data_IF_433841452928
#
_entry.id   IF_433841452928
#
_cell.length_a   1.000
_cell.length_b   1.000
_cell.length_c   1.000
_cell.angle_alpha   90.00
_cell.angle_beta   90.00
_cell.angle_gamma   90.00
#
_symmetry.space_group_name_H-M   'P 1'
#
loop_
_entity.id
_entity.type
_entity.pdbx_description
1 polymer ?
#
# COMPACT_ATOMS: atom_id res chain seq x y z
N UNK A 1 32.20 22.72 -0.12
CA UNK A 1 31.77 24.20 0.71
C UNK A 1 30.82 24.42 1.11
N UNK A 2 31.10 25.04 2.49
CA UNK A 2 30.85 25.05 3.82
C UNK A 2 28.84 25.57 3.97
N UNK A 3 28.42 24.89 5.19
CA UNK A 3 26.90 25.09 5.59
C UNK A 3 27.00 26.19 6.77
N UNK A 4 27.24 26.98 6.64
CA UNK A 4 27.46 28.26 7.59
C UNK A 4 27.32 29.39 7.22
N UNK A 5 25.98 30.21 7.18
CA UNK A 5 25.99 31.78 7.08
C UNK A 5 24.70 31.78 6.41
N UNK A 6 23.77 31.61 7.68
CA UNK A 6 22.37 32.43 7.16
C UNK A 6 21.36 32.73 9.04
N UNK A 7 22.28 33.64 9.34
CA UNK A 7 21.83 34.32 10.71
C UNK A 7 22.72 35.42 11.14
N UNK A 8 22.12 36.29 10.86
CA UNK A 8 22.55 37.37 11.81
C UNK A 8 22.06 38.85 10.77
N UNK A 9 20.92 39.11 11.54
CA UNK A 9 20.51 40.95 11.42
C UNK A 9 19.38 41.12 12.62
N UNK A 10 19.21 41.31 13.96
CA UNK A 10 19.50 42.15 14.89
C UNK A 10 18.62 43.08 14.87
N UNK A 11 17.69 43.09 16.02
CA UNK A 11 16.45 44.34 16.45
C UNK A 11 16.85 45.27 16.21
N UNK A 12 15.73 46.51 16.54
CA UNK A 12 15.92 47.47 16.98
C UNK A 12 14.52 47.99 17.17
N UNK A 13 14.28 47.90 18.57
CA UNK A 13 12.81 48.34 19.42
C UNK A 13 12.80 49.81 19.06
N UNK A 14 11.42 50.25 18.71
CA UNK A 14 10.87 51.28 19.17
C UNK A 14 9.69 51.56 19.33
N UNK A 15 9.36 52.01 20.63
CA UNK A 15 8.32 52.04 21.31
C UNK A 15 7.23 53.28 20.86
N UNK A 16 5.79 52.52 20.85
CA UNK A 16 4.88 53.46 19.99
C UNK A 16 3.39 52.92 20.68
N UNK A 17 2.82 54.07 21.61
CA UNK A 17 1.53 54.28 21.21
C UNK A 17 0.09 52.76 21.32
N UNK A 18 -0.52 52.54 22.22
CA UNK A 18 -1.42 51.31 21.51
C UNK A 18 -2.95 52.37 21.07
N UNK A 19 -2.65 52.09 19.89
CA UNK A 19 -4.46 51.92 19.17
C UNK A 19 -4.76 50.60 18.83
N UNK A 20 -5.67 49.80 19.52
CA UNK A 20 -6.59 48.81 19.24
C UNK A 20 -6.52 48.65 17.39
N UNK A 21 -6.03 48.15 16.59
CA UNK A 21 -6.56 47.63 15.53
C UNK A 21 -7.93 47.10 15.57
N UNK A 22 -8.61 47.05 14.31
CA UNK A 22 -9.38 46.40 13.93
C UNK A 22 -9.78 45.38 13.88
N UNK A 23 -10.53 44.62 14.26
CA UNK A 23 -10.67 42.72 13.80
C UNK A 23 -10.06 42.77 12.36
N UNK A 24 -9.05 42.73 11.99
CA UNK A 24 -8.71 42.12 10.50
C UNK A 24 -9.62 41.05 10.59
N UNK A 25 -10.31 40.45 9.22
CA UNK A 25 -10.74 39.53 8.86
C UNK A 25 -9.31 39.02 8.17
N UNK A 26 -8.81 38.14 8.61
CA UNK A 26 -6.99 37.10 7.63
C UNK A 26 -8.14 37.31 6.35
N UNK A 27 -7.39 37.75 5.70
CA UNK A 27 -7.29 37.18 4.22
C UNK A 27 -7.22 35.90 3.94
N UNK A 28 -8.42 35.01 3.53
CA UNK A 28 -8.24 33.59 3.07
C UNK A 28 -7.34 33.16 2.66
N UNK A 29 -6.25 32.04 3.49
CA UNK A 29 -5.24 31.50 3.44
C UNK A 29 -4.77 31.18 1.97
N UNK A 30 -4.06 31.87 1.03
CA UNK A 30 -3.81 30.89 -0.31
C UNK A 30 -2.70 30.26 -0.46
N UNK A 31 -3.03 28.85 -0.09
CA UNK A 31 -2.31 27.83 -0.25
C UNK A 31 -1.23 27.64 -1.45
N UNK A 32 0.30 27.27 -1.33
CA UNK A 32 0.84 27.48 -2.26
C UNK A 32 0.86 26.10 -3.25
N UNK A 33 0.82 26.49 -5.03
CA UNK A 33 0.91 25.68 -5.88
C UNK A 33 2.04 24.81 -5.89
N UNK A 34 1.27 24.03 -5.56
CA UNK A 34 2.86 22.69 -4.64
C UNK A 34 2.36 21.53 -6.18
N UNK A 35 0.96 21.40 -6.61
CA UNK A 35 0.97 20.62 -7.68
C UNK A 35 1.31 20.60 -8.64
N UNK A 36 1.70 19.35 -9.47
CA UNK A 36 2.89 19.47 -11.14
C UNK A 36 2.06 20.57 -11.61
N UNK A 37 2.77 21.62 -12.60
CA UNK A 37 2.05 22.22 -13.90
C UNK A 37 1.79 21.35 -14.67
N UNK A 38 0.27 21.58 -15.63
CA UNK A 38 -0.28 20.49 -16.52
C UNK A 38 0.86 20.23 -17.13
N UNK A 39 1.35 21.32 -17.73
CA UNK A 39 2.46 20.86 -19.16
C UNK A 39 3.43 20.16 -19.01
N UNK A 40 3.55 19.48 -17.36
CA UNK A 40 4.76 18.84 -17.17
C UNK A 40 4.28 17.21 -16.38
N UNK A 41 2.69 17.19 -16.26
CA UNK A 41 2.42 15.85 -15.64
C UNK A 41 2.11 15.17 -16.74
N UNK A 42 2.98 13.88 -16.45
CA UNK A 42 3.17 12.98 -17.19
C UNK A 42 1.74 11.98 -17.57
N UNK A 43 0.79 12.19 -17.07
CA UNK A 43 -0.37 11.56 -17.28
C UNK A 43 -1.96 13.19 -17.30
N UNK A 44 -2.40 12.72 -18.16
CA UNK A 44 -4.02 13.62 -17.48
C UNK A 44 -5.11 12.82 -18.07
N UNK A 45 -6.21 12.51 -16.65
CA UNK A 45 -7.31 11.64 -17.00
C UNK A 45 -8.26 12.96 -16.88
N UNK A 46 -9.19 13.31 -18.12
CA UNK A 46 -10.25 14.10 -18.00
C UNK A 46 -11.50 13.80 -16.46
N UNK A 47 -11.42 12.36 -16.25
CA UNK A 47 -12.52 12.31 -15.38
C UNK A 47 -12.24 12.58 -14.02
N UNK A 48 -10.63 12.43 -13.56
CA UNK A 48 -10.18 12.68 -12.51
C UNK A 48 -9.99 14.35 -12.24
N UNK A 49 -10.18 15.30 -13.48
CA UNK A 49 -9.43 16.35 -13.06
C UNK A 49 -11.08 16.99 -13.08
N UNK A 50 -12.36 16.27 -13.79
CA UNK A 50 -13.66 16.79 -12.86
C UNK A 50 -13.69 16.13 -11.53
N UNK A 51 -13.43 15.51 -11.46
CA UNK A 51 -13.76 14.77 -10.26
C UNK A 51 -13.01 15.77 -8.81
N UNK A 52 -11.91 16.44 -9.09
CA UNK A 52 -10.87 17.13 -8.54
C UNK A 52 -11.74 18.77 -8.70
N UNK A 53 -12.35 19.26 -9.89
CA UNK A 53 -12.99 20.47 -9.72
C UNK A 53 -14.33 20.04 -8.85
N UNK A 54 -15.18 19.37 -9.10
CA UNK A 54 -16.27 18.86 -8.21
C UNK A 54 -15.87 19.25 -6.47
N UNK A 55 -14.88 17.82 -6.39
CA UNK A 55 -14.32 18.28 -4.67
C UNK A 55 -13.99 19.41 -4.30
N UNK A 56 -13.50 20.53 -5.08
CA UNK A 56 -13.00 21.76 -4.76
C UNK A 56 -14.17 22.49 -4.51
N UNK A 57 -14.95 22.51 -5.74
CA UNK A 57 -16.63 23.32 -5.49
C UNK A 57 -17.06 22.95 -4.67
N UNK A 58 -17.08 21.61 -3.82
CA UNK A 58 -18.29 20.98 -3.26
C UNK A 58 -18.08 21.31 -1.25
N UNK A 59 -16.37 21.08 -1.36
CA UNK A 59 -15.58 20.96 0.37
C UNK A 59 -15.44 22.47 0.77
N UNK A 60 -16.10 22.32 1.73
CA UNK A 60 -15.92 23.98 1.77
C UNK A 60 -14.53 23.89 2.76
N UNK A 61 -13.99 22.79 3.35
CA UNK A 61 -12.80 23.14 4.11
C UNK A 61 -11.50 23.40 2.60
N UNK A 62 -11.39 24.79 2.73
CA UNK A 62 -10.55 24.91 1.59
C UNK A 62 -8.87 24.34 1.48
N UNK A 63 -8.04 23.72 3.24
CA UNK A 63 -7.16 22.90 2.65
C UNK A 63 -7.39 21.61 2.68
N UNK A 64 -8.39 21.20 2.64
CA UNK A 64 -8.68 19.42 2.51
C UNK A 64 -9.18 19.55 1.17
N UNK A 65 -9.40 20.80 0.38
CA UNK A 65 -9.57 20.98 -1.14
C UNK A 65 -8.41 20.81 -1.85
N UNK A 66 -7.39 21.74 -1.57
CA UNK A 66 -6.48 21.94 -1.82
C UNK A 66 -5.19 20.76 -1.35
N UNK A 67 -5.13 19.82 -0.61
CA UNK A 67 -4.95 18.44 0.15
C UNK A 67 -5.30 17.04 -1.05
N UNK A 68 -6.35 17.22 -1.42
CA UNK A 68 -7.01 16.47 -2.27
C UNK A 68 -6.55 16.73 -4.09
N UNK A 69 -6.29 18.00 -4.41
CA UNK A 69 -6.11 18.66 -5.42
C UNK A 69 -4.45 18.16 -5.99
N UNK A 70 -4.11 17.40 -4.74
CA UNK A 70 -2.18 17.69 -4.73
C UNK A 70 -2.19 16.03 -4.80
N UNK A 71 -3.07 15.37 -4.07
CA UNK A 71 -2.31 13.92 -3.31
C UNK A 71 -3.35 12.81 -4.41
N UNK A 72 -4.17 13.26 -4.67
CA UNK A 72 -5.50 12.32 -5.46
C UNK A 72 -4.97 12.37 -7.07
N UNK A 73 -4.28 13.41 -7.46
CA UNK A 73 -4.21 12.80 -8.91
C UNK A 73 -2.31 12.42 -9.31
N UNK A 74 -1.37 12.07 -7.76
CA UNK A 74 -0.15 12.16 -7.50
C UNK A 74 0.28 10.89 -8.37
N UNK A 75 -0.17 10.35 -7.95
CA UNK A 75 0.50 9.04 -8.84
C UNK A 75 0.10 9.00 -10.76
N UNK A 76 -0.76 10.11 -11.24
CA UNK A 76 -1.05 10.47 -12.74
C UNK A 76 0.00 11.30 -13.15
N UNK A 77 0.18 12.34 -12.69
CA UNK A 77 0.88 13.60 -12.42
C UNK A 77 2.29 13.16 -12.46
N UNK A 78 2.77 12.09 -11.85
CA UNK A 78 4.34 11.87 -11.57
C UNK A 78 4.88 10.63 -11.16
N UNK A 79 4.54 9.85 -11.57
CA UNK A 79 5.16 8.67 -11.56
C UNK A 79 4.89 7.36 -12.81
N UNK A 80 3.69 7.75 -13.14
CA UNK A 80 3.42 6.75 -14.60
C UNK A 80 4.30 7.71 -16.02
N UNK A 81 4.70 6.40 -16.44
CA UNK A 81 5.32 6.09 -17.83
C UNK A 81 4.25 5.31 -19.04
N UNK A 82 3.19 6.13 -19.21
CA UNK A 82 2.51 4.94 -20.42
C UNK A 82 3.01 5.53 -21.91
N UNK A 83 3.29 3.98 -22.39
CA UNK A 83 3.50 3.94 -23.71
C UNK A 83 2.69 2.62 -24.58
N UNK A 84 2.25 2.76 -25.82
CA UNK A 84 2.34 1.46 -26.84
C UNK A 84 2.97 0.47 -27.09
N UNK A 85 2.98 -0.40 -26.59
CA UNK A 85 3.91 -1.75 -27.30
C UNK A 85 3.33 -2.43 -28.06
N UNK A 86 3.29 -2.18 -29.47
CA UNK A 86 2.68 -2.44 -30.80
C UNK A 86 0.72 -2.21 -30.30
N UNK A 87 0.18 -3.15 -29.89
CA UNK A 87 -1.36 -2.75 -29.68
C UNK A 87 -1.55 -3.29 -28.52
N UNK A 88 -0.69 -3.43 -28.06
CA UNK A 88 -0.99 -3.42 -26.09
C UNK A 88 -0.58 -2.49 -25.62
N UNK A 89 -1.41 -1.84 -24.30
CA UNK A 89 -0.76 -0.59 -23.82
C UNK A 89 0.32 -1.26 -22.74
N UNK A 90 0.88 -0.32 -22.20
CA UNK A 90 2.10 -0.80 -21.73
C UNK A 90 2.47 0.58 -20.43
N UNK A 91 2.45 0.41 -18.95
CA UNK A 91 2.33 1.13 -18.04
C UNK A 91 3.46 0.70 -17.29
N UNK A 92 4.46 1.72 -16.98
CA UNK A 92 5.42 1.70 -15.60
C UNK A 92 4.95 2.80 -14.57
N UNK A 93 5.06 2.28 -13.56
CA UNK A 93 4.78 3.04 -12.23
C UNK A 93 5.67 2.81 -11.48
N UNK A 94 6.49 4.42 -11.01
CA UNK A 94 7.35 4.27 -9.71
C UNK A 94 6.90 4.35 -8.42
N UNK A 95 7.76 4.38 -7.71
CA UNK A 95 6.93 4.40 -6.22
C UNK A 95 6.79 5.90 -5.79
N UNK A 96 7.63 6.70 -6.40
CA UNK A 96 8.02 8.11 -6.38
C UNK A 96 9.67 8.64 -6.31
N UNK A 97 10.03 8.75 -4.82
CA UNK A 97 11.99 8.99 -5.51
C UNK A 97 12.67 8.25 -5.78
N UNK A 98 11.76 6.70 -5.34
CA UNK A 98 12.70 5.51 -6.10
C UNK A 98 12.36 5.36 -7.45
N UNK A 99 13.05 4.73 -8.46
CA UNK A 99 12.77 4.82 -9.51
C UNK A 99 12.88 2.86 -9.96
N UNK A 100 11.79 2.70 -9.90
CA UNK A 100 11.46 1.31 -9.27
C UNK A 100 10.10 1.24 -9.51
N UNK A 101 9.41 -0.29 -10.16
CA UNK A 101 8.16 -0.29 -10.08
C UNK A 101 7.81 -1.87 -9.11
N UNK A 102 7.35 -1.54 -8.29
CA UNK A 102 7.12 -2.41 -7.36
C UNK A 102 5.43 -2.99 -7.80
N UNK A 103 5.63 -4.19 -7.10
CA UNK A 103 3.80 -5.11 -7.84
C UNK A 103 2.81 -4.55 -7.11
N UNK A 104 3.45 -4.71 -5.74
CA UNK A 104 2.37 -4.16 -4.37
C UNK A 104 1.99 -2.35 -4.61
N UNK A 105 2.84 -1.66 -5.14
CA UNK A 105 2.97 -0.27 -5.17
C UNK A 105 2.12 0.06 -6.32
N UNK A 106 2.10 -0.44 -7.35
CA UNK A 106 2.33 -0.20 -8.57
C UNK A 106 0.11 -0.48 -8.89
N UNK A 107 -0.10 -1.16 -7.86
CA UNK A 107 -1.66 -1.53 -8.01
C UNK A 107 -2.53 -0.53 -7.22
N UNK A 108 -1.90 -0.39 -6.15
CA UNK A 108 -2.29 0.70 -5.53
C UNK A 108 -2.06 1.95 -5.60
N UNK A 109 -1.27 2.38 -6.18
CA UNK A 109 -1.16 3.57 -6.74
C UNK A 109 -2.46 4.03 -7.97
N UNK A 110 -2.81 2.87 -8.48
CA UNK A 110 -3.72 3.41 -9.33
C UNK A 110 -5.20 2.41 -8.69
N UNK A 111 -5.11 2.13 -7.91
CA UNK A 111 -6.59 1.49 -7.61
C UNK A 111 -7.57 2.47 -7.29
N UNK A 112 -7.43 4.12 -6.88
CA UNK A 112 -8.49 4.57 -6.59
C UNK A 112 -9.37 5.48 -7.91
N UNK A 113 -8.52 4.78 -9.01
CA UNK A 113 -8.97 5.39 -10.50
C UNK A 113 -9.92 4.25 -10.83
N UNK A 114 -9.94 3.30 -10.55
CA UNK A 114 -10.79 2.14 -11.12
C UNK A 114 -12.09 2.77 -11.03
N UNK A 115 -12.43 3.63 -10.56
CA UNK A 115 -14.19 4.06 -10.49
C UNK A 115 -14.36 4.96 -12.01
N UNK A 116 -13.38 5.30 -12.63
CA UNK A 116 -13.44 5.91 -13.35
C UNK A 116 -13.17 5.66 -14.80
N UNK A 117 -12.71 4.54 -14.53
CA UNK A 117 -12.22 3.63 -15.81
C UNK A 117 -13.52 3.64 -17.57
N UNK A 118 -14.61 3.42 -16.74
CA UNK A 118 -15.76 3.29 -17.92
C UNK A 118 -16.02 4.65 -18.90
N UNK A 119 -15.81 5.74 -18.05
CA UNK A 119 -16.44 7.37 -18.71
C UNK A 119 -14.64 7.80 -18.93
N UNK A 120 -13.39 6.98 -18.75
CA UNK A 120 -12.04 7.69 -19.41
C UNK A 120 -11.52 6.37 -20.50
N UNK A 121 -11.47 6.30 -21.87
CA UNK A 121 -10.40 5.43 -22.38
C UNK A 121 -9.20 5.61 -22.09
N UNK A 122 -8.72 6.97 -22.11
CA UNK A 122 -7.35 6.80 -21.90
C UNK A 122 -6.72 6.52 -20.79
N UNK A 123 -7.69 6.48 -19.33
CA UNK A 123 -7.08 5.96 -18.20
C UNK A 123 -7.37 4.33 -18.31
N UNK A 124 -8.50 3.98 -19.12
CA UNK A 124 -8.77 2.34 -19.19
C UNK A 124 -7.54 2.16 -19.79
N UNK A 125 -7.06 2.07 -20.30
CA UNK A 125 -5.77 1.92 -21.35
C UNK A 125 -4.29 2.04 -20.85
N UNK A 126 -3.92 3.02 -19.80
CA UNK A 126 -3.44 3.22 -18.63
C UNK A 126 -3.30 2.08 -17.64
N UNK A 127 -4.71 1.63 -16.95
CA UNK A 127 -4.70 0.86 -16.03
C UNK A 127 -4.49 -0.90 -16.62
N UNK A 128 -5.13 -0.94 -18.29
CA UNK A 128 -4.75 -1.85 -18.83
C UNK A 128 -3.12 -2.47 -18.47
N UNK A 129 -2.66 -1.15 -19.25
CA UNK A 129 -0.93 -1.29 -19.25
C UNK A 129 -0.37 -1.73 -18.05
N UNK A 130 -0.42 -0.90 -17.22
CA UNK A 130 -0.18 -1.63 -15.73
C UNK A 130 -0.12 -3.11 -15.41
N UNK A 131 -1.37 -3.47 -16.01
CA UNK A 131 -1.82 -5.00 -15.45
C UNK A 131 -1.09 -6.24 -16.67
N UNK A 132 -0.86 -5.16 -17.92
CA UNK A 132 0.21 -5.93 -18.65
C UNK A 132 1.94 -6.47 -18.55
N UNK A 133 2.09 -4.98 -17.87
CA UNK A 133 3.49 -4.68 -17.11
C UNK A 133 3.78 -6.01 -16.03
N UNK A 134 2.61 -5.94 -15.04
CA UNK A 134 3.00 -6.82 -13.93
C UNK A 134 2.67 -8.06 -14.35
N UNK A 135 2.07 -8.53 -15.45
CA UNK A 135 2.10 -9.98 -15.97
C UNK A 135 3.62 -10.13 -16.40
N UNK A 136 4.39 -9.47 -17.29
CA UNK A 136 5.80 -9.22 -17.73
C UNK A 136 6.62 -9.98 -16.87
N UNK A 137 6.55 -8.94 -15.43
CA UNK A 137 7.32 -9.44 -14.19
C UNK A 137 6.58 -10.21 -13.63
N UNK A 138 6.11 -10.92 -13.39
CA UNK A 138 5.41 -12.04 -13.12
C UNK A 138 6.19 -13.06 -13.35
N UNK A 139 5.85 -13.40 -14.47
CA UNK A 139 6.20 -14.25 -16.02
C UNK A 139 7.96 -14.05 -15.46
N UNK A 140 8.69 -13.11 -15.50
CA UNK A 140 10.06 -13.07 -15.35
C UNK A 140 10.12 -13.60 -14.15
N UNK A 141 10.12 -13.16 -12.96
CA UNK A 141 10.50 -13.58 -11.32
C UNK A 141 9.34 -13.38 -10.61
N UNK A 142 8.78 -14.66 -10.41
CA UNK A 142 7.61 -14.58 -9.31
C UNK A 142 7.88 -14.30 -7.68
N UNK A 143 9.24 -14.55 -7.14
CA UNK A 143 9.99 -14.22 -6.07
C UNK A 143 10.54 -12.99 -6.15
N UNK A 144 10.44 -11.84 -6.99
CA UNK A 144 11.06 -10.48 -7.00
C UNK A 144 9.24 -9.42 -6.52
N UNK A 145 9.86 -8.33 -5.76
CA UNK A 145 9.12 -7.71 -5.66
C UNK A 145 8.78 -6.35 -6.40
N UNK A 146 10.10 -5.62 -6.70
CA UNK A 146 10.41 -5.22 -7.55
C UNK A 146 11.45 -4.48 -8.72
N UNK A 147 10.91 -3.94 -9.98
CA UNK A 147 11.38 -4.38 -11.41
C UNK A 147 12.11 -2.71 -11.62
N UNK A 148 12.58 -2.83 -12.37
CA UNK A 148 13.06 -1.65 -13.48
C UNK A 148 12.01 -1.60 -14.98
N UNK A 149 11.98 -0.59 -15.25
CA UNK A 149 11.50 -0.44 -16.95
C UNK A 149 12.56 -1.24 -17.66
N UNK A 150 13.80 -0.77 -17.69
CA UNK A 150 14.75 -1.27 -18.66
C UNK A 150 15.30 -2.58 -18.12
N UNK A 151 14.77 -3.60 -18.96
CA UNK A 151 14.99 -5.24 -18.75
C UNK A 151 16.28 -5.64 -18.76
N UNK A 152 17.68 -5.68 -18.58
CA UNK A 152 19.01 -5.05 -18.69
C UNK A 152 19.75 -4.55 -17.56
N UNK A 153 19.05 -3.81 -17.02
CA UNK A 153 19.93 -2.91 -16.35
C UNK A 153 19.96 -4.02 -14.71
N UNK A 154 21.41 -3.66 -14.19
CA UNK A 154 22.05 -3.93 -12.98
C UNK A 154 21.42 -2.99 -11.72
N UNK A 155 20.76 -2.83 -11.28
CA UNK A 155 20.93 -2.08 -10.05
C UNK A 155 21.51 -2.59 -8.90
N UNK A 156 21.28 -1.38 -7.67
CA UNK A 156 22.18 -1.37 -6.54
C UNK A 156 22.11 -2.60 -5.48
N UNK A 157 21.10 -3.54 -5.63
CA UNK A 157 20.77 -4.64 -5.22
C UNK A 157 21.28 -6.11 -5.99
N UNK A 158 22.29 -5.56 -7.29
CA UNK A 158 22.84 -6.60 -7.65
C UNK A 158 23.40 -7.92 -6.78
N UNK A 159 24.23 -7.32 -6.07
CA UNK A 159 24.63 -8.39 -5.21
C UNK A 159 24.27 -8.76 -3.81
N UNK A 160 22.64 -8.79 -3.93
CA UNK A 160 22.09 -9.62 -3.22
C UNK A 160 22.20 -11.35 -3.31
N UNK A 161 22.56 -12.07 -2.03
CA UNK A 161 22.36 -13.73 -2.24
C UNK A 161 21.43 -14.48 -2.62
N UNK A 162 20.65 -14.21 -3.82
CA UNK A 162 19.49 -14.97 -4.24
C UNK A 162 19.96 -15.18 -5.58
N UNK A 163 18.64 -15.28 -6.49
CA UNK A 163 18.74 -15.61 -7.64
C UNK A 163 18.81 -14.03 -8.56
N UNK A 164 19.07 -13.25 -8.18
CA UNK A 164 19.31 -11.71 -8.89
C UNK A 164 19.46 -12.01 -10.64
N UNK A 165 18.77 -11.37 -11.34
CA UNK A 165 18.32 -11.34 -12.54
C UNK A 165 18.44 -9.36 -13.09
N UNK A 166 19.19 -9.36 -14.28
CA UNK A 166 18.59 -7.91 -15.16
C UNK A 166 17.42 -7.69 -15.17
N UNK A 167 17.15 -6.23 -14.79
CA UNK A 167 15.44 -5.32 -14.77
C UNK A 167 15.33 -6.28 -13.27
N UNK A 168 15.49 -6.95 -12.51
CA UNK A 168 14.73 -6.97 -11.42
C UNK A 168 15.72 -5.68 -10.40
N UNK A 169 14.95 -4.97 -9.54
CA UNK A 169 15.56 -4.07 -8.89
C UNK A 169 15.67 -4.89 -7.75
N UNK A 170 14.67 -5.30 -7.17
CA UNK A 170 14.71 -6.60 -5.58
C UNK A 170 14.23 -7.55 -6.03
N UNK A 171 14.54 -8.46 -4.94
CA UNK A 171 13.95 -9.92 -4.88
C UNK A 171 13.51 -10.23 -3.51
N UNK A 172 13.02 -9.50 -2.98
CA UNK A 172 12.01 -9.72 -1.81
C UNK A 172 11.12 -10.52 -2.09
N UNK A 173 10.86 -11.73 -1.54
CA UNK A 173 9.82 -12.53 -1.47
C UNK A 173 8.31 -12.17 -0.37
N UNK A 174 7.24 -11.85 -0.86
CA UNK A 174 6.24 -11.05 -0.50
C UNK A 174 4.93 -11.75 -0.90
N UNK A 175 4.35 -12.30 -0.56
CA UNK A 175 3.17 -13.02 -0.68
C UNK A 175 2.30 -11.54 -1.05
N UNK A 176 2.00 -10.85 -0.64
CA UNK A 176 1.21 -9.23 -1.36
C UNK A 176 1.72 -8.91 -2.49
N UNK A 177 2.78 -9.16 -3.05
CA UNK A 177 3.32 -8.52 -4.40
C UNK A 177 2.92 -9.05 -5.66
N UNK A 178 2.02 -11.05 -4.87
CA UNK A 178 1.74 -11.74 -6.22
C UNK A 178 -0.17 -11.38 -5.86
N UNK A 179 -0.51 -10.94 -4.30
CA UNK A 179 -2.25 -10.88 -4.65
C UNK A 179 -2.58 -9.11 -5.30
N UNK A 180 -1.44 -8.44 -4.69
CA UNK A 180 -2.30 -6.89 -5.84
C UNK A 180 -2.05 -7.35 -7.22
N UNK A 181 -1.42 -7.61 -7.77
CA UNK A 181 -1.84 -7.90 -9.78
C UNK A 181 -2.94 -8.38 -9.40
N UNK A 182 -3.15 -9.43 -9.17
CA UNK A 182 -4.60 -10.48 -8.99
C UNK A 182 -5.67 -9.66 -8.81
N UNK A 183 -5.45 -8.93 -7.67
CA UNK A 183 -6.25 -7.61 -7.36
C UNK A 183 -6.96 -6.55 -7.96
N UNK A 184 -6.04 -5.58 -8.83
CA UNK A 184 -6.24 -4.94 -9.71
C UNK A 184 -6.76 -5.31 -10.96
N UNK A 185 -6.55 -7.06 -11.71
CA UNK A 185 -6.93 -7.40 -12.78
C UNK A 185 -8.57 -7.89 -12.34
N UNK A 186 -8.62 -8.30 -11.61
CA UNK A 186 -10.24 -8.93 -11.09
C UNK A 186 -10.84 -7.75 -11.23
N UNK A 187 -10.68 -6.62 -10.45
CA UNK A 187 -11.80 -5.32 -10.23
C UNK A 187 -11.35 -4.17 -11.38
N UNK A 188 -10.36 -4.50 -12.05
CA UNK A 188 -10.11 -4.00 -13.27
C UNK A 188 -10.78 -4.22 -14.40
N UNK A 189 -11.36 -5.92 -14.65
CA UNK A 189 -12.46 -6.08 -15.10
C UNK A 189 -13.77 -6.33 -14.26
N UNK A 190 -14.23 -6.37 -13.48
CA UNK A 190 -15.21 -6.23 -13.24
C UNK A 190 -16.02 -4.47 -13.07
N UNK A 191 -14.78 -3.75 -13.17
CA UNK A 191 -15.53 -2.20 -13.71
C UNK A 191 -15.67 -1.79 -14.62
N UNK A 192 -15.09 -2.55 -15.76
CA UNK A 192 -14.96 -2.57 -17.01
C UNK A 192 -15.62 -3.29 -18.44
N UNK A 193 -15.38 -4.62 -17.40
CA UNK A 193 -16.16 -6.02 -18.87
C UNK A 193 -14.73 -6.33 -19.79
N UNK A 194 -13.90 -5.85 -19.82
CA UNK A 194 -13.04 -5.71 -20.35
C UNK A 194 -11.37 -6.58 -20.56
N UNK A 195 -11.73 -7.61 -21.02
CA UNK A 195 -10.76 -8.97 -21.51
C UNK A 195 -9.50 -8.97 -22.01
N UNK A 196 -9.17 -8.12 -22.72
CA UNK A 196 -8.08 -7.94 -23.47
C UNK A 196 -6.72 -8.09 -22.84
N UNK A 197 -6.71 -7.69 -21.79
CA UNK A 197 -5.14 -7.78 -20.60
C UNK A 197 -5.33 -9.12 -20.14
N UNK A 198 -6.70 -10.62 -20.36
CA UNK A 198 -6.15 -11.07 -19.53
C UNK A 198 -6.04 -12.75 -20.92
N UNK A 199 -5.01 -12.52 -21.61
CA UNK A 199 -4.76 -13.23 -22.63
C UNK A 199 -3.99 -14.58 -22.17
N UNK A 200 -3.01 -14.94 -23.02
CA UNK A 200 -2.64 -16.76 -22.31
C UNK A 200 -1.22 -16.42 -21.91
N UNK A 201 -0.50 -14.98 -21.55
CA UNK A 201 0.85 -14.46 -20.64
C UNK A 201 0.33 -14.55 -19.41
N UNK A 202 -1.01 -13.35 -18.75
CA UNK A 202 -1.75 -13.68 -17.67
C UNK A 202 -1.92 -14.72 -17.31
N UNK A 203 -2.52 -15.86 -17.66
CA UNK A 203 -3.08 -16.73 -17.54
C UNK A 203 -1.99 -17.91 -16.86
N UNK A 204 -0.58 -17.60 -17.80
CA UNK A 204 0.19 -18.12 -17.49
C UNK A 204 0.84 -17.61 -16.30
N UNK A 205 1.01 -16.37 -16.10
CA UNK A 205 1.38 -15.49 -14.83
C UNK A 205 0.49 -15.82 -13.74
N UNK A 206 -0.86 -16.29 -13.81
CA UNK A 206 -1.57 -16.46 -12.72
C UNK A 206 -1.23 -18.63 -12.46
N UNK A 207 -0.56 -19.34 -13.20
CA UNK A 207 -0.41 -20.48 -13.02
C UNK A 207 1.24 -20.27 -12.30
N UNK A 208 1.67 -19.69 -12.52
CA UNK A 208 3.20 -18.97 -12.00
C UNK A 208 2.67 -18.72 -10.33
N UNK A 209 2.21 -17.93 -10.22
CA UNK A 209 1.36 -17.84 -8.68
C UNK A 209 0.97 -18.65 -7.79
N UNK A 210 0.44 -19.50 -8.57
CA UNK A 210 -0.31 -20.72 -8.12
C UNK A 210 0.66 -21.45 -7.52
N UNK A 211 1.54 -22.30 -8.71
CA UNK A 211 2.92 -22.68 -8.36
C UNK A 211 3.46 -22.37 -7.42
N UNK A 212 4.23 -20.88 -7.12
CA UNK A 212 4.66 -20.30 -6.07
C UNK A 212 3.99 -19.96 -4.62
N UNK A 213 3.23 -20.41 -4.29
CA UNK A 213 2.22 -20.28 -3.26
C UNK A 213 2.53 -21.45 -2.49
N UNK A 214 2.33 -22.89 -3.50
CA UNK A 214 1.97 -23.68 -3.01
C UNK A 214 3.36 -24.31 -2.84
N UNK A 215 4.98 -23.98 -3.44
CA UNK A 215 6.19 -24.30 -3.22
C UNK A 215 6.54 -23.43 -1.97
N UNK A 216 6.05 -22.69 -1.48
CA UNK A 216 5.92 -21.67 -0.64
C UNK A 216 4.95 -21.80 1.16
N UNK A 217 4.41 -23.06 0.99
CA UNK A 217 3.70 -23.94 2.01
C UNK A 217 4.37 -24.75 2.69
N UNK A 218 6.05 -24.72 1.90
CA UNK A 218 6.93 -25.73 1.99
C UNK A 218 6.58 -27.12 2.74
N UNK A 219 5.60 -27.98 2.28
CA UNK A 219 5.01 -29.12 2.96
C UNK A 219 6.24 -30.35 2.64
N UNK A 220 7.09 -30.12 1.43
CA UNK A 220 8.04 -31.69 0.65
C UNK A 220 9.55 -30.51 0.93
N UNK A 221 9.88 -29.64 1.75
CA UNK A 221 11.02 -28.61 1.86
C UNK A 221 10.87 -27.38 2.20
N UNK A 222 12.05 -26.81 2.06
CA UNK A 222 12.27 -25.20 2.21
C UNK A 222 12.09 -24.24 0.92
N UNK A 223 11.35 -24.98 -0.07
CA UNK A 223 11.59 -24.63 -1.30
C UNK A 223 12.96 -23.81 -2.01
N UNK A 224 12.49 -22.65 -3.09
CA UNK A 224 13.64 -22.73 -3.72
C UNK A 224 14.11 -21.36 -3.62
N UNK A 225 12.90 -20.99 -2.91
CA UNK A 225 13.75 -18.82 -2.44
C UNK A 225 14.75 -19.25 -1.33
N UNK A 226 15.96 -18.38 -1.54
CA UNK A 226 16.32 -18.07 -0.75
C UNK A 226 16.84 -16.63 -0.69
N UNK A 227 16.83 -15.44 0.26
CA UNK A 227 17.27 -14.53 0.62
C UNK A 227 18.45 -14.14 1.41
N UNK A 228 19.75 -13.38 1.12
CA UNK A 228 20.45 -12.73 2.16
C UNK A 228 21.16 -11.21 1.32
N UNK A 229 21.29 -10.42 2.47
CA UNK A 229 22.17 -9.08 2.00
C UNK A 229 23.44 -8.59 2.86
N UNK A 230 24.01 -8.16 2.40
CA UNK A 230 24.84 -7.75 3.49
C UNK A 230 24.36 -6.45 3.53
N UNK A 231 24.26 -6.08 4.93
CA UNK A 231 23.50 -4.94 5.30
C UNK A 231 23.89 -4.63 7.10
N UNK A 232 23.70 -3.37 7.32
CA UNK A 232 24.01 -3.46 8.79
C UNK A 232 22.27 -3.49 9.72
N UNK A 233 21.52 -3.65 8.54
CA UNK A 233 19.59 -3.89 8.88
C UNK A 233 19.43 -5.22 9.42
N UNK A 234 19.20 -5.69 10.28
CA UNK A 234 18.99 -7.35 10.83
C UNK A 234 17.37 -7.63 9.98
N UNK A 235 16.63 -6.75 9.78
CA UNK A 235 15.26 -6.53 8.86
C UNK A 235 15.25 -6.49 7.61
N UNK A 236 16.43 -6.66 7.35
CA UNK A 236 16.53 -6.12 5.26
C UNK A 236 17.49 -7.56 5.06
N UNK A 237 17.53 -8.11 5.71
CA UNK A 237 18.04 -10.04 5.45
C UNK A 237 17.45 -11.16 6.08
N UNK A 238 17.70 -12.13 5.90
CA UNK A 238 17.33 -13.67 6.30
C UNK A 238 18.27 -14.25 7.33
N UNK A 239 17.96 -14.53 8.86
CA UNK A 239 18.83 -15.64 9.10
C UNK A 239 18.75 -17.07 8.11
N UNK A 240 19.28 -17.96 9.20
CA UNK A 240 19.30 -19.68 8.39
C UNK A 240 19.51 -19.97 7.21
N UNK A 241 20.67 -18.90 6.49
CA UNK A 241 21.17 -19.34 5.07
C UNK A 241 19.99 -18.39 4.50
N UNK A 242 19.35 -17.78 4.79
CA UNK A 242 18.26 -16.99 4.14
C UNK A 242 17.13 -17.64 3.56
N UNK A 243 16.89 -18.73 4.49
CA UNK A 243 15.18 -19.57 4.57
C UNK A 243 14.30 -18.73 5.76
N UNK A 244 14.70 -17.96 6.74
CA UNK A 244 14.08 -17.62 7.62
C UNK A 244 13.95 -18.45 8.60
N UNK A 245 13.35 -18.30 9.76
CA UNK A 245 13.60 -19.09 11.08
C UNK A 245 12.82 -20.54 10.13
N UNK A 246 12.77 -21.94 10.98
CA UNK A 246 12.17 -23.12 10.99
C UNK A 246 10.23 -22.91 11.45
N UNK A 247 9.40 -23.12 10.29
CA UNK A 247 8.10 -23.42 9.78
C UNK A 247 7.77 -24.30 10.21
N UNK A 248 6.54 -25.15 11.24
CA UNK A 248 5.77 -26.35 10.97
C UNK A 248 5.16 -26.21 9.48
N UNK A 249 4.64 -27.11 8.58
CA UNK A 249 4.08 -26.88 7.49
C UNK A 249 2.81 -27.22 7.76
N UNK A 250 1.60 -25.95 7.88
CA UNK A 250 0.59 -26.40 8.23
C UNK A 250 -0.40 -25.75 7.64
N UNK A 251 -0.27 -25.85 6.29
CA UNK A 251 -1.06 -25.28 4.93
C UNK A 251 -0.96 -24.10 4.32
N UNK A 252 -0.17 -22.98 5.78
CA UNK A 252 -0.03 -21.51 5.12
C UNK A 252 1.01 -21.39 4.30
N UNK A 253 0.78 -20.32 3.83
CA UNK A 253 2.14 -19.90 2.75
C UNK A 253 2.97 -18.56 3.54
N UNK A 254 4.45 -19.58 3.42
CA UNK A 254 5.33 -18.48 3.93
C UNK A 254 6.00 -17.26 3.50
N UNK A 255 5.56 -15.98 3.87
CA UNK A 255 6.32 -14.76 3.25
C UNK A 255 7.44 -14.36 4.12
N UNK A 256 8.44 -14.24 3.30
CA UNK A 256 9.78 -14.09 3.62
C UNK A 256 10.30 -12.64 4.15
N UNK A 257 9.25 -11.93 3.09
CA UNK A 257 9.29 -10.10 3.68
C UNK A 257 7.76 -9.68 4.38
N UNK A 258 7.54 -8.80 4.89
CA UNK A 258 7.01 -7.81 5.08
C UNK A 258 5.92 -6.60 3.47
N UNK A 259 5.23 -6.24 3.62
CA UNK A 259 4.64 -5.31 3.18
C UNK A 259 5.71 -4.07 3.01
N UNK A 260 6.10 -3.81 4.39
CA UNK A 260 7.13 -2.94 4.44
C UNK A 260 8.45 -2.93 4.37
N UNK A 261 9.13 -4.15 2.99
CA UNK A 261 10.31 -4.87 3.14
C UNK A 261 10.97 -5.42 4.00
N UNK A 262 10.48 -5.12 5.21
CA UNK A 262 11.11 -6.08 6.18
C UNK A 262 11.05 -7.42 6.50
N UNK A 263 11.53 -8.39 6.85
CA UNK A 263 12.26 -9.74 7.00
C UNK A 263 10.96 -9.94 8.23
N UNK A 264 10.28 -11.07 7.66
CA UNK A 264 9.19 -11.78 8.78
C UNK A 264 10.24 -12.19 9.66
N UNK A 265 9.81 -12.31 11.43
CA UNK A 265 10.06 -13.05 12.31
C UNK A 265 9.80 -14.22 12.07
N UNK A 266 8.19 -14.44 11.90
CA UNK A 266 7.88 -15.93 11.64
C UNK A 266 6.89 -15.96 10.53
N UNK A 267 7.78 -16.82 9.60
CA UNK A 267 7.22 -16.74 7.75
C UNK A 267 5.67 -16.83 7.65
N UNK A 268 4.70 -17.15 8.46
CA UNK A 268 3.51 -17.08 8.16
C UNK A 268 3.13 -16.07 8.23
N UNK A 269 3.08 -14.70 7.78
CA UNK A 269 2.33 -13.76 8.14
C UNK A 269 1.10 -13.85 7.80
N UNK A 270 0.00 -13.95 8.66
CA UNK A 270 -1.33 -14.02 8.48
C UNK A 270 -2.26 -12.98 7.66
N UNK A 271 -1.78 -11.17 8.01
CA UNK A 271 -2.85 -10.46 6.98
C UNK A 271 -2.30 -11.12 5.40
N UNK A 272 -1.03 -11.21 5.08
CA UNK A 272 -0.73 -11.47 3.36
C UNK A 272 -1.37 -13.32 3.41
N UNK A 273 -1.63 -13.97 4.03
CA UNK A 273 -2.07 -15.20 3.78
C UNK A 273 -3.76 -14.62 3.72
N UNK A 274 -4.42 -14.33 4.14
CA UNK A 274 -5.58 -13.17 4.24
C UNK A 274 -5.97 -13.11 2.71
N UNK A 275 -5.15 -12.19 2.14
CA UNK A 275 -5.02 -11.30 1.00
C UNK A 275 -4.69 -12.63 -0.13
N UNK A 276 -3.99 -14.01 0.48
CA UNK A 276 -3.67 -14.59 -0.67
C UNK A 276 -5.34 -15.59 -0.37
N UNK A 277 -6.24 -15.83 0.40
CA UNK A 277 -7.24 -16.60 0.37
C UNK A 277 -8.41 -15.45 -0.79
N UNK A 278 -8.29 -14.46 -0.45
CA UNK A 278 -9.23 -13.49 -1.09
C UNK A 278 -8.63 -13.22 -2.75
N UNK A 279 -7.27 -13.39 -3.64
CA UNK A 279 -6.58 -13.07 -4.35
C UNK A 279 -6.83 -14.66 -5.16
N UNK A 280 -6.87 -15.68 -4.78
CA UNK A 280 -6.94 -17.30 -5.29
C UNK A 280 -8.49 -17.27 -5.57
N UNK A 281 -9.57 -16.88 -4.62
CA UNK A 281 -10.63 -16.97 -5.36
C UNK A 281 -11.29 -16.24 -6.42
N UNK A 282 -10.48 -14.92 -6.55
CA UNK A 282 -10.34 -13.78 -7.45
C UNK A 282 -9.76 -14.40 -9.03
N UNK A 283 -8.93 -14.81 -8.81
CA UNK A 283 -8.35 -15.64 -10.05
C UNK A 283 -8.81 -16.59 -10.49
N UNK A 284 -9.12 -17.83 -9.48
CA UNK A 284 -10.11 -18.82 -9.76
C UNK A 284 -11.48 -18.12 -11.06
N UNK A 285 -11.98 -17.34 -10.71
CA UNK A 285 -13.23 -16.86 -11.22
C UNK A 285 -13.27 -15.90 -12.36
N UNK A 286 -11.76 -15.63 -12.49
CA UNK A 286 -11.24 -15.02 -13.94
C UNK A 286 -10.72 -16.68 -15.03
N UNK A 287 -10.59 -17.17 -14.14
CA UNK A 287 -9.44 -18.60 -15.23
C UNK A 287 -10.75 -19.28 -15.28
N UNK A 288 -12.09 -19.48 -14.61
CA UNK A 288 -12.96 -19.99 -15.00
C UNK A 288 -13.71 -19.49 -16.36
N UNK A 289 -13.96 -18.23 -16.40
CA UNK A 289 -15.00 -17.44 -16.48
C UNK A 289 -14.40 -16.21 -17.99
N UNK A 290 -13.23 -16.48 -17.83
CA UNK A 290 -12.44 -15.54 -19.24
C UNK A 290 -11.50 -16.59 -20.08
N UNK A 291 -10.64 -18.05 -19.08
CA UNK A 291 -10.16 -18.92 -19.93
C UNK A 291 -10.90 -20.08 -20.36
N UNK A 292 -11.39 -20.04 -19.31
CA UNK A 292 -12.07 -21.47 -19.68
C UNK A 292 -11.53 -22.91 -18.89
N UNK A 293 -10.59 -22.89 -17.89
CA UNK A 293 -9.54 -23.49 -17.65
C UNK A 293 -10.05 -23.75 -16.18
N UNK A 294 -11.06 -24.42 -16.70
CA UNK A 294 -11.55 -25.10 -14.79
C UNK A 294 -10.65 -26.18 -14.29
N UNK A 295 -9.56 -26.29 -14.72
CA UNK A 295 -8.87 -27.40 -13.66
C UNK A 295 -7.85 -26.09 -12.77
N UNK A 296 -7.65 -25.50 -13.70
CA UNK A 296 -6.75 -24.17 -12.73
C UNK A 296 -7.21 -23.55 -11.88
N UNK A 297 -8.60 -23.25 -12.43
CA UNK A 297 -10.25 -23.01 -11.06
C UNK A 297 -9.93 -23.47 -10.26
N UNK A 298 -10.01 -24.81 -10.56
CA UNK A 298 -10.28 -25.85 -9.15
C UNK A 298 -9.05 -25.58 -8.34
N UNK A 299 -7.95 -26.21 -8.47
CA UNK A 299 -6.86 -25.37 -7.89
C UNK A 299 -6.35 -24.89 -6.97
N UNK A 300 -6.99 -23.19 -8.10
CA UNK A 300 -6.75 -22.18 -7.13
C UNK A 300 -8.12 -22.20 -5.48
N UNK A 301 -8.64 -22.45 -6.39
CA UNK A 301 -10.01 -22.91 -4.96
C UNK A 301 -9.82 -24.08 -3.39
N UNK A 302 -9.33 -24.89 -4.05
CA UNK A 302 -8.36 -25.75 -3.67
C UNK A 302 -7.04 -25.08 -2.16
N UNK A 303 -6.68 -24.44 -3.05
CA UNK A 303 -5.81 -23.95 -2.27
C UNK A 303 -6.08 -22.95 -1.55
N UNK A 304 -6.65 -21.26 -1.86
CA UNK A 304 -7.60 -20.45 -0.94
C UNK A 304 -8.53 -21.66 0.34
N UNK A 305 -9.12 -22.32 -0.17
CA UNK A 305 -9.70 -23.34 1.09
C UNK A 305 -8.96 -23.97 2.13
N UNK A 306 -7.29 -24.53 2.03
CA UNK A 306 -6.46 -24.99 2.53
C UNK A 306 -6.11 -23.78 3.31
N UNK A 307 -5.93 -22.54 3.00
CA UNK A 307 -5.22 -21.69 3.41
C UNK A 307 -5.83 -20.82 4.65
N UNK A 308 -7.39 -21.02 4.00
CA UNK A 308 -8.25 -20.13 5.48
C UNK A 308 -8.53 -20.94 5.65
N UNK A 309 -8.62 -22.66 5.96
CA UNK A 309 -8.90 -23.41 7.04
C UNK A 309 -7.40 -23.03 8.20
N UNK A 310 -6.33 -23.56 7.75
CA UNK A 310 -5.44 -22.86 8.17
C UNK A 310 -5.32 -21.79 9.05
N UNK A 311 -5.59 -20.61 8.68
CA UNK A 311 -5.75 -19.89 9.42
C UNK A 311 -6.62 -19.58 10.28
N UNK A 312 -7.70 -20.35 10.20
CA UNK A 312 -9.02 -20.53 11.37
C UNK A 312 -7.97 -21.20 12.62
N UNK A 313 -7.39 -22.37 12.28
CA UNK A 313 -7.26 -23.37 13.47
C UNK A 313 -4.99 -22.57 14.06
N UNK A 314 -4.62 -21.66 13.58
CA UNK A 314 -3.32 -21.40 13.94
C UNK A 314 -3.25 -19.52 13.89
N UNK A 315 -4.32 -18.95 13.60
CA UNK A 315 -3.84 -17.49 13.20
C UNK A 315 -4.89 -16.82 14.24
N UNK A 316 -5.66 -17.17 15.26
CA UNK A 316 -6.21 -17.01 16.15
C UNK A 316 -5.46 -17.37 17.85
N UNK A 317 -5.38 -16.08 18.34
CA UNK A 317 -4.99 -16.58 19.48
C UNK A 317 -5.84 -16.22 20.45
N UNK A 318 -5.97 -16.00 21.76
CA UNK A 318 -6.71 -15.57 23.20
C UNK A 318 -5.94 -14.37 23.78
N UNK A 319 -6.07 -13.45 23.26
CA UNK A 319 -5.11 -12.22 24.27
C UNK A 319 -5.71 -11.48 25.79
N UNK A 320 -5.06 -11.77 26.76
CA UNK A 320 -5.76 -11.38 28.15
C UNK A 320 -6.41 -10.26 28.07
N UNK A 321 -6.76 -9.40 27.61
CA UNK A 321 -7.12 -7.96 27.65
C UNK A 321 -8.39 -7.65 26.39
N UNK A 322 -7.89 -8.54 24.98
CA UNK A 322 -8.73 -8.29 24.10
C UNK A 322 -9.41 -9.64 23.71
N UNK A 323 -9.42 -10.62 24.28
CA UNK A 323 -10.32 -11.58 23.94
C UNK A 323 -9.47 -12.39 22.15
N UNK A 324 -10.31 -13.05 21.50
CA UNK A 324 -9.89 -13.54 20.58
C UNK A 324 -9.61 -12.76 19.24
N UNK A 325 -8.38 -12.45 19.43
CA UNK A 325 -7.38 -11.78 18.54
C UNK A 325 -6.90 -12.53 16.75
N UNK A 326 -6.40 -12.24 15.56
CA UNK A 326 -5.32 -12.64 15.11
C UNK A 326 -3.98 -11.96 15.08
N UNK A 327 -3.12 -13.27 15.47
CA UNK A 327 -1.54 -12.67 15.43
C UNK A 327 -1.49 -11.99 14.00
N UNK A 328 0.35 -11.50 14.07
CA UNK A 328 0.41 -10.82 12.61
C UNK A 328 1.56 -11.81 12.24
N UNK A 329 2.17 -12.69 12.89
CA UNK A 329 2.88 -13.72 12.46
C UNK A 329 2.89 -14.85 13.05
N UNK A 330 2.89 -15.82 12.36
CA UNK A 330 2.96 -17.23 13.41
C UNK A 330 4.37 -18.56 12.65
N UNK A 331 4.61 -19.67 13.38
CA UNK A 331 5.45 -20.43 12.67
C UNK A 331 4.71 -21.93 12.69
N UNK A 332 3.53 -22.18 12.84
CA UNK A 332 2.89 -23.46 13.12
C UNK A 332 3.34 -24.07 14.39
N UNK A 333 4.07 -24.30 14.90
CA UNK A 333 5.01 -24.73 16.03
C UNK A 333 4.06 -24.47 17.56
N UNK A 334 3.41 -22.96 17.15
CA UNK A 334 2.43 -22.66 18.78
C UNK A 334 3.67 -21.55 18.77
N UNK A 335 4.30 -20.60 18.39
CA UNK A 335 4.77 -19.45 18.28
C UNK A 335 3.83 -18.46 17.18
N UNK A 336 3.96 -17.41 17.79
CA UNK A 336 3.08 -16.03 17.28
C UNK A 336 3.91 -14.54 17.69
N UNK A 337 3.35 -13.78 16.97
CA UNK A 337 4.04 -12.71 16.91
C UNK A 337 2.92 -11.68 16.87
N UNK A 338 2.86 -11.05 17.80
CA UNK A 338 1.97 -10.06 18.39
C UNK A 338 2.34 -7.98 17.86
N UNK A 339 1.70 -7.95 16.90
CA UNK A 339 2.09 -6.58 16.31
C UNK A 339 1.27 -6.36 15.13
N UNK A 340 1.36 -4.76 14.71
CA UNK A 340 0.78 -4.50 13.56
C UNK A 340 1.49 -3.55 12.82
N UNK A 341 1.55 -3.62 11.39
CA UNK A 341 1.98 -2.58 10.20
C UNK A 341 1.44 -1.76 10.02
N UNK A 342 2.00 -0.27 8.91
CA UNK A 342 1.20 0.64 8.57
C UNK A 342 0.81 -0.16 7.12
N UNK A 343 1.83 -0.75 6.43
CA UNK A 343 1.67 -1.14 5.01
C UNK A 343 0.43 -2.26 5.11
N UNK A 344 0.06 -2.05 4.12
CA UNK A 344 -1.15 -3.26 3.31
C UNK A 344 -0.88 -4.08 2.44
N UNK A 345 -0.97 -5.28 3.02
CA UNK A 345 -1.77 -6.03 3.56
C UNK A 345 -1.03 -5.87 5.98
N UNK A 346 -2.25 -5.31 6.49
CA UNK A 346 -2.22 -5.46 8.12
C UNK A 346 -3.34 -6.11 8.01
N UNK A 347 -3.15 -6.24 9.66
CA UNK A 347 -4.56 -6.62 10.14
C UNK A 347 -5.38 -5.88 10.52
N UNK A 348 -5.20 -4.33 10.77
CA UNK A 348 -6.21 -3.48 10.04
C UNK A 348 -6.66 -3.34 9.04
N UNK A 349 -6.07 -3.80 7.64
CA UNK A 349 -6.61 -3.47 6.68
C UNK A 349 -7.70 -4.74 6.00
N UNK A 350 -7.23 -6.11 6.49
CA UNK A 350 -8.47 -6.91 6.41
C UNK A 350 -9.51 -6.78 5.92
N UNK A 351 -10.75 -6.01 6.06
CA UNK A 351 -11.50 -5.79 5.37
C UNK A 351 -11.84 -4.54 4.49
N UNK A 352 -10.49 -4.33 4.19
CA UNK A 352 -10.31 -2.97 2.95
C UNK A 352 -9.90 -4.27 1.84
N UNK A 353 -9.24 -5.02 2.23
CA UNK A 353 -8.90 -6.59 1.43
C UNK A 353 -9.76 -7.24 0.95
N UNK A 354 -11.20 -7.38 1.58
CA UNK A 354 -12.19 -8.19 1.56
C UNK A 354 -12.02 -9.84 2.09
N UNK A 355 -10.69 -9.52 3.26
CA UNK A 355 -10.96 -10.93 3.54
C UNK A 355 -11.48 -11.34 4.71
N UNK A 356 -12.06 -10.11 5.77
CA UNK A 356 -12.71 -10.27 6.50
C UNK A 356 -14.05 -9.75 6.64
N UNK A 357 -15.05 -9.47 7.25
CA UNK A 357 -16.10 -8.47 7.15
C UNK A 357 -15.71 -7.52 8.59
N UNK A 358 -16.07 -6.78 8.81
CA UNK A 358 -16.02 -5.83 9.83
C UNK A 358 -16.42 -5.67 10.93
N UNK A 359 -17.60 -6.89 10.87
CA UNK A 359 -18.86 -7.11 12.10
C UNK A 359 -17.98 -8.19 12.25
N UNK A 360 -16.78 -8.99 11.93
CA UNK A 360 -16.74 -10.20 12.39
C UNK A 360 -15.87 -9.97 14.01
N UNK A 361 -16.76 -11.05 14.87
CA UNK A 361 -15.95 -10.38 16.46
C UNK A 361 -14.43 -10.59 16.46
N UNK A 362 -13.64 -11.43 15.95
CA UNK A 362 -11.79 -11.52 16.03
C UNK A 362 -11.63 -10.12 15.35
N UNK A 363 -12.24 -9.67 14.36
CA UNK A 363 -11.65 -8.59 13.69
C UNK A 363 -11.80 -7.58 14.48
N UNK A 364 -13.15 -7.31 15.08
CA UNK A 364 -13.17 -5.96 16.05
C UNK A 364 -12.52 -6.50 17.55
N UNK A 365 -12.13 -7.34 17.68
CA UNK A 365 -10.88 -7.47 18.76
C UNK A 365 -9.79 -7.23 18.63
N UNK A 366 -9.38 -7.67 17.12
CA UNK A 366 -7.78 -7.43 16.76
C UNK A 366 -7.93 -5.60 16.49
N UNK A 367 -8.77 -5.42 15.75
CA UNK A 367 -8.72 -4.09 15.90
C UNK A 367 -8.60 -2.95 16.84
N UNK A 368 -9.55 -3.48 18.06
CA UNK A 368 -9.10 -2.66 19.64
C UNK A 368 -7.67 -2.76 19.86
N UNK A 369 -6.94 -3.95 19.32
CA UNK A 369 -5.72 -4.40 20.04
C UNK A 369 -4.68 -3.42 19.13
N UNK A 370 -4.96 -3.40 18.20
CA UNK A 370 -3.54 -2.69 16.82
C UNK A 370 -4.01 -1.34 17.27
N UNK A 371 -4.80 -1.00 17.56
CA UNK A 371 -4.98 0.90 17.43
C UNK A 371 -5.31 1.00 19.16
N UNK A 372 -4.38 0.42 19.55
CA UNK A 372 -4.02 0.31 21.08
C UNK A 372 -2.48 0.48 21.26
N UNK A 373 -1.69 0.72 22.73
CA UNK A 373 -0.77 0.44 22.86
C UNK A 373 -0.48 -0.74 23.30
N UNK A 374 -0.99 -1.65 23.22
CA UNK A 374 -0.88 -3.82 23.24
C UNK A 374 -0.16 -3.64 22.17
N UNK A 375 -0.27 -2.64 20.99
CA UNK A 375 0.51 -2.88 19.30
C UNK A 375 1.71 -2.15 19.78
N UNK A 376 3.04 -2.81 20.03
CA UNK A 376 4.08 -2.58 20.17
C UNK A 376 4.62 -0.99 19.14
N UNK A 377 3.73 -0.90 18.33
CA UNK A 377 4.15 -0.08 16.92
C UNK A 377 2.92 0.93 16.82
N UNK A 378 2.00 1.27 17.76
CA UNK A 378 1.48 2.09 17.70
C UNK A 378 2.19 2.83 18.86
N UNK A 379 2.00 4.49 17.96
CA UNK A 379 2.52 5.34 18.42
C UNK A 379 1.42 6.81 18.70
N UNK A 380 1.94 7.36 19.86
CA UNK A 380 0.78 8.09 20.60
C UNK A 380 2.01 9.61 20.64
N UNK A 381 1.16 10.57 20.35
CA UNK A 381 1.93 11.77 20.72
C UNK A 381 1.42 13.12 20.48
N UNK A 382 2.32 14.38 20.75
CA UNK A 382 1.53 15.74 20.84
C UNK A 382 0.69 15.76 19.09
N UNK A 383 1.62 15.10 18.13
CA UNK A 383 1.00 15.80 16.95
C UNK A 383 -0.29 14.84 16.30
N UNK A 384 0.15 13.21 16.65
CA UNK A 384 -0.56 12.46 15.83
C UNK A 384 -0.53 11.06 17.08
N UNK A 385 -1.44 10.07 16.33
CA UNK A 385 -1.69 8.76 17.02
C UNK A 385 -1.74 7.96 15.61
N UNK A 386 -1.22 6.77 15.54
CA UNK A 386 -1.42 6.11 14.76
C UNK A 386 -0.64 4.43 14.44
N UNK A 387 -0.35 3.78 13.43
CA UNK A 387 0.40 2.92 13.30
C UNK A 387 1.58 2.93 12.91
N UNK A 388 2.83 2.81 13.25
CA UNK A 388 4.10 2.59 12.41
C UNK A 388 4.46 1.45 11.81
N UNK A 389 5.75 0.97 12.17
CA UNK A 389 6.44 0.07 11.66
C UNK A 389 8.27 -0.37 12.36
N UNK A 390 8.24 -1.38 12.31
CA UNK A 390 10.02 -1.54 12.33
C UNK A 390 10.78 -0.43 11.25
N UNK A 391 10.27 -0.63 10.05
CA UNK A 391 11.44 -0.04 8.49
C UNK A 391 11.84 0.98 8.96
N UNK A 392 10.62 2.44 9.47
CA UNK A 392 11.47 3.42 9.80
C UNK A 392 11.87 3.89 11.40
N UNK A 393 12.06 2.79 12.10
CA UNK A 393 11.82 2.69 13.31
C UNK A 393 10.92 3.74 14.42
N UNK A 394 11.19 3.64 15.80
CA UNK A 394 10.15 3.66 16.67
C UNK A 394 9.70 5.50 16.36
N UNK A 395 8.61 5.65 17.16
CA UNK A 395 8.07 6.93 17.42
C UNK A 395 7.59 7.61 15.68
N UNK A 396 7.96 6.80 14.60
CA UNK A 396 7.33 7.00 13.66
C UNK A 396 6.01 6.88 13.07
N UNK A 397 4.74 7.34 13.03
CA UNK A 397 3.52 7.03 12.18
C UNK A 397 3.28 7.54 10.87
N UNK A 398 2.42 6.18 9.96
CA UNK A 398 2.41 6.51 8.90
C UNK A 398 1.05 6.85 8.54
N UNK A 399 1.26 8.01 7.44
CA UNK A 399 -0.80 8.43 7.10
C UNK A 399 -1.46 7.10 6.70
N UNK A 400 -0.58 6.21 6.16
CA UNK A 400 -1.16 5.06 5.61
C UNK A 400 -2.24 4.30 6.68
N UNK A 401 -1.81 4.46 7.66
CA UNK A 401 -2.55 4.03 8.86
C UNK A 401 -3.55 4.15 9.53
N UNK A 402 -2.99 5.76 9.48
CA UNK A 402 -4.69 6.48 9.73
C UNK A 402 -5.58 6.81 8.51
N UNK A 403 -5.08 6.38 7.27
CA UNK A 403 -6.22 6.32 6.33
C UNK A 403 -6.83 5.35 6.31
N UNK A 404 -6.43 4.20 6.71
CA UNK A 404 -6.81 2.10 6.82
C UNK A 404 -7.86 2.66 7.98
N UNK A 405 -7.19 3.20 9.13
CA UNK A 405 -8.08 3.26 9.97
C UNK A 405 -8.84 3.84 9.91
N UNK A 406 -9.37 4.65 9.39
CA UNK A 406 -10.84 5.86 8.47
C UNK A 406 -11.55 4.50 7.35
N UNK A 407 -10.93 3.87 6.25
CA UNK A 407 -11.55 3.35 5.99
C UNK A 407 -12.04 1.66 5.88
N UNK A 408 -12.03 1.37 6.99
CA UNK A 408 -12.29 0.50 8.20
C UNK A 408 -13.10 0.74 9.16
N UNK A 409 -13.62 2.15 8.92
CA UNK A 409 -14.38 2.40 9.98
C UNK A 409 -15.98 2.57 9.51
N UNK A 410 -16.64 2.22 10.54
CA UNK A 410 -18.17 2.87 10.08
C UNK A 410 -18.45 4.14 10.63
N UNK A 411 -18.12 4.31 11.78
CA UNK A 411 -18.11 5.70 12.58
C UNK A 411 -17.60 6.92 12.05
N UNK A 412 -18.54 7.65 11.56
CA UNK A 412 -18.82 9.04 11.01
C UNK A 412 -17.57 10.14 11.97
N UNK A 413 -17.70 9.74 13.55
CA UNK A 413 -16.75 10.55 14.18
C UNK A 413 -15.29 10.03 14.20
N UNK A 414 -15.10 8.88 13.91
CA UNK A 414 -14.06 8.32 13.88
C UNK A 414 -12.58 8.87 12.58
N UNK A 415 -13.58 8.57 11.27
CA UNK A 415 -13.77 9.11 9.92
C UNK A 415 -12.99 10.22 9.61
N UNK A 416 -13.98 11.11 10.85
CA UNK A 416 -14.19 12.79 10.69
C UNK A 416 -12.63 12.77 11.66
N UNK A 417 -12.37 12.72 12.38
CA UNK A 417 -10.72 12.49 13.20
C UNK A 417 -9.86 12.11 12.66
N UNK A 418 -9.87 10.97 11.69
CA UNK A 418 -8.92 10.85 11.30
C UNK A 418 -8.37 11.43 9.75
N UNK A 419 -9.58 11.84 9.05
CA UNK A 419 -8.98 12.92 8.45
C UNK A 419 -8.81 14.39 8.84
N UNK A 420 -8.92 14.46 9.74
CA UNK A 420 -8.78 15.71 10.33
C UNK A 420 -7.04 15.95 11.16
N UNK A 421 -6.45 14.38 11.43
CA UNK A 421 -5.53 14.24 11.94
C UNK A 421 -4.25 14.22 10.59
N UNK A 422 -4.98 13.83 9.34
CA UNK A 422 -4.07 13.09 8.23
C UNK A 422 -3.98 14.56 7.60
N UNK A 423 -4.90 16.25 7.86
CA UNK A 423 -5.00 17.47 7.48
C UNK A 423 -3.76 17.90 8.32
N UNK A 424 -3.77 17.78 9.57
CA UNK A 424 -3.10 18.62 10.35
C UNK A 424 -1.64 17.72 10.00
N UNK A 425 -1.27 16.61 9.80
CA UNK A 425 0.00 16.47 9.71
C UNK A 425 1.20 15.95 8.43
N UNK A 426 0.79 16.98 7.71
CA UNK A 426 1.27 16.92 6.00
C UNK A 426 2.37 17.59 6.07
N UNK A 427 2.87 17.79 7.32
CA UNK A 427 4.18 18.93 7.43
C UNK A 427 4.35 20.39 6.74
N UNK A 428 3.47 20.79 6.32
CA UNK A 428 3.26 22.19 5.45
C UNK A 428 4.09 21.78 3.76
N UNK A 429 3.91 20.61 3.28
CA UNK A 429 4.14 20.26 1.92
C UNK A 429 2.93 20.00 0.93
N UNK A 430 1.69 20.04 1.53
CA UNK A 430 0.73 19.54 0.76
C UNK A 430 0.02 18.17 0.29
N UNK A 431 1.28 17.49 0.69
CA UNK A 431 1.38 15.88 0.23
C UNK A 431 1.71 14.87 1.79
N UNK A 432 1.03 13.67 1.85
CA UNK A 432 0.92 12.80 2.20
C UNK A 432 2.40 12.14 2.42
N UNK A 433 3.11 11.98 3.23
CA UNK A 433 4.82 11.18 3.58
C UNK A 433 4.68 9.97 3.66
N UNK A 434 5.92 8.87 3.45
CA UNK A 434 5.85 7.50 4.22
C UNK A 434 5.36 7.23 5.35
N UNK A 435 6.26 8.20 6.71
CA UNK A 435 6.10 8.52 8.13
C UNK A 435 6.76 10.09 8.37
N UNK A 436 5.68 9.96 9.68
CA UNK A 436 6.26 11.17 10.34
C UNK A 436 6.84 11.27 11.74
N UNK A 437 6.96 12.12 12.42
CA UNK A 437 7.12 11.67 13.70
C UNK A 437 5.98 12.13 14.44
N UNK A 438 5.64 11.50 15.57
CA UNK A 438 4.31 11.35 16.39
C UNK A 438 3.99 12.79 16.85
N UNK A 439 5.23 13.60 17.32
CA UNK A 439 5.10 14.72 17.89
C UNK A 439 5.43 16.05 17.12
N UNK A 440 6.26 15.43 16.05
CA UNK A 440 6.35 16.65 15.22
C UNK A 440 6.33 16.00 13.89
N UNK A 441 5.36 16.74 12.61
CA UNK A 441 4.78 16.46 11.30
C UNK A 441 6.02 16.65 10.32
N UNK A 442 6.81 18.08 10.87
CA UNK A 442 7.98 18.50 10.02
C UNK A 442 8.96 17.53 9.70
N UNK A 443 9.01 16.07 11.07
CA UNK A 443 9.95 15.79 10.68
C UNK A 443 9.70 13.97 9.83
N UNK A 444 10.09 14.08 8.81
CA UNK A 444 9.11 13.29 8.12
C UNK A 444 10.29 12.40 7.25
N UNK A 445 10.08 10.97 7.04
CA UNK A 445 10.65 10.33 5.58
C UNK A 445 9.97 10.52 4.27
N UNK A 446 10.91 10.20 3.27
CA UNK A 446 10.13 10.38 1.43
C UNK A 446 9.04 10.87 1.75
N UNK A 447 9.49 12.29 1.43
CA UNK A 447 8.89 13.57 1.20
C UNK A 447 7.51 13.47 -0.54
N UNK A 448 8.29 12.41 -1.11
CA UNK A 448 7.79 11.99 -1.89
C UNK A 448 7.08 10.32 -2.42
N UNK A 449 5.86 9.74 -1.34
CA UNK A 449 5.82 8.35 -1.51
C UNK A 449 4.43 8.61 -2.19
N UNK A 450 4.29 8.17 -3.43
CA UNK A 450 3.46 8.11 -4.30
C UNK A 450 1.65 7.51 -3.61
N UNK A 451 1.95 5.88 -2.83
CA UNK A 451 0.97 5.66 -2.43
C UNK A 451 0.13 6.04 -1.45
N UNK A 452 1.01 6.81 0.13
CA UNK A 452 0.13 7.36 0.54
C UNK A 452 -0.90 8.40 -0.17
N UNK A 453 -0.42 8.98 -0.91
CA UNK A 453 -1.21 10.12 -1.11
C UNK A 453 -2.10 9.57 -2.73
N UNK A 454 -2.40 9.09 -3.00
CA UNK A 454 -3.62 8.38 -3.47
C UNK A 454 -4.42 7.07 -2.68
N UNK A 455 -3.73 6.72 -1.61
CA UNK A 455 -4.45 6.24 -0.87
C UNK A 455 -5.09 7.27 0.37
N UNK A 456 -4.78 8.98 0.27
CA UNK A 456 -5.55 9.60 1.22
C UNK A 456 -6.31 10.13 -0.16
N UNK A 457 -6.09 10.44 -0.70
CA UNK A 457 -7.12 11.02 -2.08
C UNK A 457 -8.12 9.32 -2.03
N UNK A 458 -7.88 8.61 -2.19
CA UNK A 458 -9.23 7.60 -2.18
C UNK A 458 -10.14 7.65 -1.04
N UNK A 459 -9.47 7.84 0.37
CA UNK A 459 -10.09 8.21 1.48
C UNK A 459 -11.26 8.93 1.44
N UNK A 460 -10.40 10.66 0.75
CA UNK A 460 -11.45 12.32 0.80
C UNK A 460 -12.79 11.76 -0.23
N UNK A 461 -12.36 11.07 -1.60
CA UNK A 461 -12.78 10.54 -2.54
C UNK A 461 -14.23 9.88 -2.39
N UNK A 462 -14.17 8.84 -1.56
CA UNK A 462 -14.83 8.18 -0.74
C UNK A 462 -15.72 8.53 0.67
N UNK A 463 -15.37 8.92 0.86
CA UNK A 463 -15.94 10.09 2.11
C UNK A 463 -16.84 11.17 1.37
N UNK A 464 -16.45 11.52 0.40
CA UNK A 464 -17.88 12.58 -0.30
C UNK A 464 -18.78 12.13 -0.98
N UNK A 465 -18.15 10.92 -1.44
CA UNK A 465 -19.24 9.74 -2.26
C UNK A 465 -20.66 9.43 -1.50
N UNK A 466 -19.91 8.60 -0.64
CA UNK A 466 -20.98 7.95 0.43
C UNK A 466 -21.29 8.49 1.94
N UNK A 467 -20.41 9.70 2.51
CA UNK A 467 -20.84 10.40 3.50
C UNK A 467 -20.50 11.96 3.49
N UNK A 468 -21.23 12.91 2.49
CA UNK A 468 -20.65 14.08 2.22
C UNK A 468 -20.94 14.47 3.19
N UNK A 469 -21.97 14.82 4.30
CA UNK A 469 -21.97 15.85 5.76
C UNK A 469 -20.52 15.61 6.23
N UNK A 470 -19.77 14.69 6.08
CA UNK A 470 -18.09 14.67 6.88
C UNK A 470 -17.34 15.93 6.27
N UNK A 471 -17.68 15.70 5.10
CA UNK A 471 -17.15 17.16 4.38
C UNK A 471 -17.45 18.27 3.73
N UNK A 472 -18.65 18.76 3.66
CA UNK A 472 -19.22 19.68 2.87
C UNK A 472 -20.09 20.33 4.19
#
# INVERSE_FOLDING_TARGET
MDRRTFLQSSALFSAGAFLSPPLAFAAPADFPLVRVPAAKRNFQSQAVELAITEFKKKVKDRELAWLFENCFPSTLDTTVTFKMAGNKPDTYVITGDIDAMWLRDSSAQVWPYLKFLKQDEPLRKLVAGVINRQTQYVLKDPYANAFYDDSTKKGEWSTDRTDMQPGVHERKWEIDSLCYPIRLAYHYWQATGDAAPFDAQWQQAVKNTLRTFKEQQRKTGLGPYRFQRDTPHATDTLPMSGYGYPVKAVGLICSSFRPSDDATLYSFLVPSNFFAVVSLRQAAGMMEKLAGDQQTAQELRALAREVEQALKEHAIIDHPKHGKIYAYEVDGFGSFNLMDDANVPSLLSLPYLGAVEAADPVYRNTRKYVLSENNPFFFKGSAAEGIGGPHVGHDMVWPMSITMRALTSDDDQEIKACINLLKNTHGGTGFMHESFHKDDPKKFTRAWFAWANTLFGELLWKTYQEKPQLLV
#
